data_IF_148565579979
#
_entry.id   IF_148565579979
#
_cell.length_a   1.000
_cell.length_b   1.000
_cell.length_c   1.000
_cell.angle_alpha   90.00
_cell.angle_beta   90.00
_cell.angle_gamma   90.00
#
_symmetry.space_group_name_H-M   'P 1'
#
loop_
_entity.id
_entity.type
_entity.pdbx_description
1 polymer ?
#
# COMPACT_ATOMS: atom_id res chain seq x y z
N UNK A 1 19.48 0.09 8.61
CA UNK A 1 18.56 -0.37 7.12
C UNK A 1 18.31 0.29 5.71
N UNK A 2 18.33 1.03 5.74
CA UNK A 2 18.17 1.99 4.64
C UNK A 2 19.34 1.66 3.59
N UNK A 3 20.43 1.43 3.87
CA UNK A 3 22.04 1.37 3.52
C UNK A 3 22.11 -0.37 2.82
N UNK A 4 21.54 -0.93 3.28
CA UNK A 4 21.09 -2.32 3.06
C UNK A 4 19.75 -2.77 2.04
N UNK A 5 18.38 -1.87 2.39
CA UNK A 5 17.47 -1.93 1.58
C UNK A 5 17.82 -1.35 0.07
N UNK A 6 18.44 -0.49 -0.24
CA UNK A 6 18.47 0.54 -1.85
C UNK A 6 18.74 -0.46 -2.57
N UNK A 7 20.45 -1.13 -2.47
CA UNK A 7 20.84 -2.06 -3.58
C UNK A 7 19.95 -3.53 -3.88
N UNK A 8 18.95 -3.70 -3.00
CA UNK A 8 18.12 -4.57 -3.69
C UNK A 8 17.08 -4.44 -4.29
N UNK A 9 16.79 -3.19 -3.78
CA UNK A 9 15.48 -2.70 -4.84
C UNK A 9 16.01 -2.53 -6.11
N UNK A 10 17.43 -2.08 -6.44
CA UNK A 10 18.14 -1.76 -7.61
C UNK A 10 18.27 -2.89 -8.33
N UNK A 11 18.65 -4.12 -7.59
CA UNK A 11 18.59 -5.52 -7.99
C UNK A 11 17.39 -6.19 -8.87
N UNK A 12 16.56 -6.01 -7.78
CA UNK A 12 15.08 -6.23 -8.11
C UNK A 12 14.55 -5.11 -9.19
N UNK A 13 14.58 -4.34 -9.27
CA UNK A 13 14.34 -3.28 -10.61
C UNK A 13 14.91 -4.28 -11.74
N UNK A 14 16.53 -4.74 -11.65
CA UNK A 14 17.09 -4.59 -12.91
C UNK A 14 16.35 -6.12 -13.07
N UNK A 15 16.06 -7.15 -12.42
CA UNK A 15 15.64 -8.64 -12.42
C UNK A 15 14.20 -8.56 -13.31
N UNK A 16 13.13 -7.62 -12.36
CA UNK A 16 12.14 -7.08 -13.62
C UNK A 16 12.06 -6.69 -14.89
N UNK A 17 12.75 -5.96 -14.84
CA UNK A 17 13.11 -5.37 -16.26
C UNK A 17 13.42 -6.42 -17.27
N UNK A 18 15.01 -6.90 -16.89
CA UNK A 18 15.23 -8.31 -17.81
C UNK A 18 14.11 -8.82 -18.39
N UNK A 19 12.99 -9.58 -16.96
CA UNK A 19 12.34 -10.46 -17.37
C UNK A 19 11.07 -9.95 -17.51
N UNK A 20 10.37 -8.95 -17.66
CA UNK A 20 9.63 -8.24 -18.83
C UNK A 20 10.33 -8.30 -20.55
N UNK A 21 11.04 -8.07 -20.61
CA UNK A 21 12.41 -7.78 -22.08
C UNK A 21 12.26 -9.15 -22.38
N UNK A 22 12.49 -10.32 -21.86
CA UNK A 22 12.44 -11.26 -22.23
C UNK A 22 11.23 -12.26 -22.45
N UNK A 23 10.43 -11.91 -21.73
CA UNK A 23 9.23 -12.67 -22.10
C UNK A 23 7.73 -11.58 -23.33
N UNK A 24 8.29 -10.31 -23.46
CA UNK A 24 6.99 -9.62 -24.15
C UNK A 24 7.25 -9.85 -25.07
N UNK A 25 6.06 -9.61 -25.70
CA UNK A 25 5.29 -9.70 -27.17
C UNK A 25 5.23 -8.39 -27.79
N UNK A 26 5.12 -8.73 -29.10
CA UNK A 26 5.06 -7.24 -30.21
C UNK A 26 3.75 -5.96 -29.75
N UNK A 27 2.91 -6.74 -29.10
CA UNK A 27 1.83 -6.32 -28.91
C UNK A 27 1.86 -5.83 -27.25
N UNK A 28 2.30 -6.26 -26.62
CA UNK A 28 2.59 -6.26 -24.82
C UNK A 28 2.16 -4.89 -24.33
N UNK A 29 1.50 -4.75 -23.29
CA UNK A 29 1.66 -3.25 -22.93
C UNK A 29 3.10 -2.78 -22.52
N UNK A 30 3.53 -1.58 -21.94
CA UNK A 30 4.14 -1.01 -21.70
C UNK A 30 4.24 -1.43 -20.24
N UNK A 31 5.84 -1.95 -20.00
CA UNK A 31 6.36 -2.27 -18.65
C UNK A 31 5.84 -1.62 -17.55
N UNK A 32 5.13 -1.82 -16.55
CA UNK A 32 4.55 -1.60 -15.43
C UNK A 32 5.97 -0.95 -14.10
N UNK A 33 5.56 -0.91 -13.38
CA UNK A 33 6.50 0.28 -12.21
C UNK A 33 7.10 -1.35 -11.64
N UNK A 34 8.38 -1.16 -11.42
CA UNK A 34 9.33 -2.10 -11.38
C UNK A 34 9.59 -2.34 -9.52
N UNK A 35 9.33 -1.40 -8.89
CA UNK A 35 9.42 -1.67 -8.03
C UNK A 35 8.65 -3.12 -6.82
N UNK A 36 9.21 -3.29 -6.08
CA UNK A 36 8.74 -4.71 -5.26
C UNK A 36 7.14 -4.41 -4.56
N UNK A 37 6.31 -4.84 -4.46
CA UNK A 37 5.03 -5.03 -4.33
C UNK A 37 5.67 -5.16 -3.18
N UNK A 38 6.01 -6.43 -2.78
CA UNK A 38 5.99 -7.42 -1.52
C UNK A 38 7.14 -7.10 -0.62
N UNK A 39 7.41 -6.49 0.09
CA UNK A 39 9.22 -7.31 1.09
C UNK A 39 9.05 -7.96 1.66
N UNK A 40 9.44 -9.41 1.94
CA UNK A 40 10.31 -10.51 3.03
C UNK A 40 11.47 -9.75 4.00
N UNK A 41 11.14 -9.72 5.37
CA UNK A 41 11.89 -9.12 6.03
C UNK A 41 12.22 -10.30 7.08
N UNK A 42 12.81 -11.29 7.47
CA UNK A 42 13.37 -12.65 8.23
C UNK A 42 13.28 -12.18 9.41
N UNK A 43 12.92 -12.65 10.48
CA UNK A 43 12.34 -12.55 12.09
C UNK A 43 11.49 -11.00 12.20
N UNK A 44 10.98 -10.49 11.34
CA UNK A 44 10.38 -9.35 11.36
C UNK A 44 8.54 -9.73 10.74
N UNK A 45 8.87 -9.66 9.78
CA UNK A 45 7.49 -9.57 8.84
C UNK A 45 7.40 -10.07 7.06
N UNK A 46 6.33 -9.65 7.00
CA UNK A 46 5.90 -8.66 5.71
C UNK A 46 5.51 -7.55 5.45
N UNK A 47 6.03 -6.46 4.56
CA UNK A 47 5.88 -5.25 4.12
C UNK A 47 4.85 -5.53 2.92
N UNK A 48 4.36 -4.98 2.51
CA UNK A 48 3.02 -4.46 0.79
C UNK A 48 3.28 -2.92 0.71
N UNK A 49 3.52 -2.70 -0.83
CA UNK A 49 3.50 -1.45 -1.00
C UNK A 49 2.75 -1.30 -2.00
N UNK A 50 2.09 -0.33 -2.41
CA UNK A 50 1.17 -0.17 -3.34
C UNK A 50 0.92 1.46 -3.67
N UNK A 51 0.04 2.19 -4.73
CA UNK A 51 -0.31 3.04 -4.78
C UNK A 51 -0.83 4.03 -3.88
N UNK A 52 -2.02 2.91 -2.81
CA UNK A 52 -3.08 3.36 -1.80
C UNK A 52 -3.16 2.38 -0.67
N UNK A 53 -3.01 2.79 0.54
CA UNK A 53 -3.13 1.60 1.29
C UNK A 53 -4.17 0.80 1.24
N UNK A 54 -5.63 0.44 0.64
CA UNK A 54 -6.39 -0.42 0.20
C UNK A 54 -5.53 -1.78 -0.81
N UNK A 55 -4.93 -1.01 -1.55
CA UNK A 55 -4.51 -1.98 -2.84
C UNK A 55 -3.34 -2.61 -1.99
N UNK A 56 -2.20 -1.89 -0.89
CA UNK A 56 -1.30 -2.62 -0.32
C UNK A 56 -1.69 -3.82 0.83
N UNK A 57 -2.92 -3.64 1.08
CA UNK A 57 -3.48 -4.52 1.89
C UNK A 57 -4.10 -5.68 1.09
N UNK A 58 -4.80 -5.32 -0.15
CA UNK A 58 -4.80 -6.61 -1.00
C UNK A 58 -4.08 -7.39 -1.53
N UNK A 59 -3.11 -6.86 -1.58
CA UNK A 59 -1.23 -7.25 -1.82
C UNK A 59 -0.87 -8.53 -1.32
N UNK A 60 -1.25 -7.88 0.55
CA UNK A 60 -0.94 -8.96 1.38
C UNK A 60 -1.67 -10.27 1.31
N UNK A 61 -3.10 -9.63 1.04
CA UNK A 61 -3.68 -10.90 1.69
C UNK A 61 -3.74 -11.94 0.22
N UNK A 62 -3.67 -11.25 -0.95
CA UNK A 62 -3.55 -12.32 -1.92
C UNK A 62 -1.65 -13.31 -1.90
N UNK A 63 -0.87 -12.52 -1.06
CA UNK A 63 0.43 -13.25 -0.88
C UNK A 63 -0.04 -14.02 0.47
N UNK A 64 -0.44 -13.95 1.16
CA UNK A 64 -0.82 -14.53 2.28
C UNK A 64 -1.72 -15.94 1.74
N UNK A 65 -2.33 -16.10 0.77
CA UNK A 65 -3.01 -17.01 0.05
C UNK A 65 -2.00 -17.83 -0.74
N UNK A 66 -1.19 -17.09 -1.61
CA UNK A 66 -0.32 -17.91 -2.35
C UNK A 66 1.04 -18.73 -1.23
N UNK A 67 1.15 -17.78 0.19
CA UNK A 67 1.97 -18.95 1.35
C UNK A 67 1.39 -19.96 1.63
N UNK A 68 -0.40 -19.89 1.81
CA UNK A 68 -0.98 -21.03 2.04
C UNK A 68 -1.00 -22.37 0.91
N UNK A 69 -0.98 -21.44 -0.36
CA UNK A 69 -0.89 -22.47 -1.73
C UNK A 69 0.17 -23.19 -1.83
N UNK A 70 1.81 -22.48 -1.10
CA UNK A 70 2.70 -23.08 -1.59
C UNK A 70 3.17 -23.95 -0.02
N UNK A 71 2.86 -23.53 0.72
CA UNK A 71 2.65 -24.85 1.82
C UNK A 71 1.81 -25.74 1.70
N UNK A 72 0.19 -25.67 1.16
CA UNK A 72 0.10 -27.19 0.68
C UNK A 72 0.19 -27.59 0.08
N UNK A 73 0.85 -27.15 -1.24
CA UNK A 73 1.65 -28.22 -2.33
C UNK A 73 3.04 -28.66 -1.83
N UNK A 74 3.65 -28.49 -0.95
CA UNK A 74 5.21 -29.16 -0.13
C UNK A 74 4.56 -29.74 0.71
N UNK A 75 3.11 -29.89 1.45
CA UNK A 75 3.12 -31.03 2.21
C UNK A 75 2.31 -32.40 1.44
N UNK A 76 2.18 -32.04 0.41
CA UNK A 76 1.39 -33.47 -0.37
C UNK A 76 2.68 -33.57 -1.42
N UNK A 77 3.61 -32.67 -2.14
CA UNK A 77 4.60 -33.15 -2.99
C UNK A 77 5.42 -31.89 -2.86
N UNK A 78 6.31 -31.26 -4.32
CA UNK A 78 7.20 -30.61 -4.29
C UNK A 78 6.68 -29.12 -5.04
N UNK A 79 6.30 -28.37 -4.22
CA UNK A 79 6.13 -26.88 -5.18
C UNK A 79 6.55 -26.42 -6.27
N UNK A 80 6.19 -26.54 -7.48
CA UNK A 80 6.54 -25.66 -8.91
C UNK A 80 5.78 -24.48 -8.97
N UNK A 81 6.34 -23.54 -9.25
CA UNK A 81 6.37 -22.36 -9.69
C UNK A 81 5.57 -22.42 -11.15
N UNK A 82 5.00 -21.73 -11.54
CA UNK A 82 4.64 -21.28 -12.91
C UNK A 82 6.05 -20.51 -14.16
N UNK A 83 6.05 -21.45 -14.99
CA UNK A 83 7.05 -20.74 -16.34
C UNK A 83 7.08 -19.26 -16.25
N UNK A 84 7.89 -18.71 -16.02
CA UNK A 84 8.28 -16.87 -16.62
C UNK A 84 7.16 -16.23 -17.37
N UNK A 85 7.16 -17.31 -18.80
CA UNK A 85 6.30 -16.90 -20.07
C UNK A 85 4.90 -16.72 -19.54
N UNK A 86 4.33 -18.07 -18.92
CA UNK A 86 3.06 -18.19 -18.04
C UNK A 86 2.72 -17.02 -17.39
N UNK A 87 3.44 -16.69 -16.20
CA UNK A 87 4.00 -15.82 -15.24
C UNK A 87 3.24 -14.45 -15.96
N UNK A 88 4.08 -14.35 -17.19
CA UNK A 88 3.98 -12.50 -18.13
C UNK A 88 2.42 -12.62 -18.65
N UNK A 89 2.37 -13.87 -19.52
CA UNK A 89 0.85 -13.93 -20.21
C UNK A 89 -0.10 -13.77 -19.17
N UNK A 90 0.01 -14.14 -17.71
CA UNK A 90 -0.98 -13.37 -16.91
C UNK A 90 -1.01 -11.98 -16.17
N UNK A 91 -0.09 -11.68 -16.03
CA UNK A 91 0.59 -10.09 -15.72
C UNK A 91 0.08 -9.13 -16.53
N UNK A 92 0.35 -9.56 -17.94
CA UNK A 92 0.50 -8.88 -18.53
C UNK A 92 -0.78 -8.79 -19.67
N UNK A 93 -1.43 -9.42 -19.13
CA UNK A 93 -3.06 -9.82 -20.14
C UNK A 93 -4.15 -8.85 -20.25
N UNK A 94 -3.84 -8.52 -22.05
CA UNK A 94 -4.64 -7.13 -22.64
C UNK A 94 -6.06 -7.15 -22.31
N UNK A 95 -6.73 -8.19 -21.19
CA UNK A 95 -8.30 -7.56 -21.07
C UNK A 95 -7.83 -7.18 -19.96
N UNK A 96 -7.31 -7.58 -19.21
CA UNK A 96 -7.14 -7.04 -17.32
C UNK A 96 -6.56 -5.51 -17.55
N UNK A 97 -5.46 -5.21 -18.92
CA UNK A 97 -4.99 -4.08 -19.35
C UNK A 97 -6.02 -3.32 -19.44
N UNK A 98 -7.20 -3.32 -20.37
CA UNK A 98 -8.72 -2.71 -20.73
C UNK A 98 -9.20 -2.20 -19.60
N UNK A 99 -9.33 -2.94 -18.40
CA UNK A 99 -9.78 -2.79 -17.53
C UNK A 99 -8.96 -1.80 -16.25
N UNK A 100 -8.04 -2.18 -16.36
CA UNK A 100 -7.61 -0.96 -15.45
C UNK A 100 -7.31 0.58 -15.65
N UNK A 101 -7.45 0.46 -17.27
CA UNK A 101 -7.56 1.51 -18.31
C UNK A 101 -8.87 2.28 -17.85
N UNK A 102 -10.40 1.23 -17.68
CA UNK A 102 -11.44 1.88 -17.44
C UNK A 102 -11.35 2.29 -15.51
N UNK A 103 -10.70 1.76 -14.91
CA UNK A 103 -10.22 2.12 -13.36
C UNK A 103 -10.88 3.80 -13.27
N UNK A 104 -11.55 4.38 -12.22
CA UNK A 104 -11.23 5.57 -11.82
C UNK A 104 -10.21 6.11 -11.76
N UNK A 105 -9.48 7.43 -12.15
CA UNK A 105 -8.45 8.17 -11.94
C UNK A 105 -8.30 8.42 -10.07
N UNK A 106 -7.22 7.98 -9.68
CA UNK A 106 -7.04 8.13 -8.22
C UNK A 106 -7.56 9.42 -7.72
N UNK A 107 -8.09 9.39 -6.39
CA UNK A 107 -7.98 10.94 -6.18
C UNK A 107 -7.06 12.11 -5.98
N UNK A 108 -6.93 13.20 -5.84
CA UNK A 108 -5.55 14.21 -5.97
C UNK A 108 -4.26 13.95 -4.68
N UNK A 109 -5.29 13.07 -3.50
CA UNK A 109 -4.54 12.85 -2.68
C UNK A 109 -4.24 11.23 -1.99
N UNK A 110 -4.80 10.07 -2.75
CA UNK A 110 -4.07 9.10 -2.59
C UNK A 110 -3.35 8.58 -2.80
N UNK A 111 -2.79 7.48 -1.66
CA UNK A 111 -1.54 7.50 -1.72
C UNK A 111 -0.51 8.42 -0.54
N UNK A 112 -1.05 9.42 -0.20
CA UNK A 112 -0.94 10.27 0.78
C UNK A 112 -1.09 10.24 2.59
N UNK A 113 -0.04 10.43 3.13
CA UNK A 113 -0.51 10.42 4.39
C UNK A 113 -0.34 12.25 5.31
N UNK A 114 -1.68 12.40 5.60
CA UNK A 114 -1.56 13.84 6.19
C UNK A 114 -2.08 13.60 7.50
N UNK A 115 -0.87 14.20 8.30
CA UNK A 115 -0.56 15.07 9.55
C UNK A 115 -1.44 16.21 9.84
N UNK A 116 -2.40 16.30 10.89
CA UNK A 116 -3.44 17.24 11.03
C UNK A 116 -3.26 17.77 12.25
N UNK A 117 -3.00 18.59 12.94
CA UNK A 117 -3.02 19.14 14.37
C UNK A 117 -4.24 19.89 14.81
N UNK A 118 -4.37 19.97 16.46
CA UNK A 118 -5.57 20.32 16.56
C UNK A 118 -6.85 20.01 15.39
N UNK A 119 -6.81 18.76 15.14
CA UNK A 119 -8.02 17.95 14.56
C UNK A 119 -9.31 17.51 14.79
N UNK A 120 -9.46 17.61 16.29
CA UNK A 120 -10.27 17.30 16.54
C UNK A 120 -11.80 18.09 16.90
N UNK A 121 -11.60 19.33 16.28
CA UNK A 121 -12.39 20.60 16.22
C UNK A 121 -12.25 20.89 15.00
N UNK A 122 -13.23 22.23 14.97
CA UNK A 122 -13.29 23.25 14.15
C UNK A 122 -12.30 23.21 13.03
N UNK A 123 -11.39 24.03 12.85
CA UNK A 123 -10.74 24.39 10.87
C UNK A 123 -10.02 23.21 11.10
N UNK A 124 -9.39 22.17 11.72
CA UNK A 124 -8.60 21.22 11.96
C UNK A 124 -9.52 20.16 11.47
N UNK A 125 -10.09 19.96 12.11
CA UNK A 125 -11.28 18.32 11.60
C UNK A 125 -12.05 19.15 10.38
N UNK A 126 -12.41 20.52 9.80
CA UNK A 126 -12.92 20.44 8.38
C UNK A 126 -11.65 20.28 7.66
N UNK A 127 -10.20 20.33 7.80
CA UNK A 127 -9.27 20.04 6.86
C UNK A 127 -8.94 18.84 7.04
N UNK A 128 -8.65 17.56 7.73
CA UNK A 128 -9.01 16.62 7.94
C UNK A 128 -10.22 15.67 6.87
N UNK A 129 -11.30 16.27 7.44
CA UNK A 129 -12.54 15.80 6.68
C UNK A 129 -11.95 15.47 4.97
N UNK A 130 -11.87 17.23 4.61
CA UNK A 130 -11.15 17.37 2.96
C UNK A 130 -10.31 16.16 2.55
N UNK A 131 -9.51 16.67 3.42
CA UNK A 131 -8.41 15.27 2.78
C UNK A 131 -8.39 13.81 2.77
N UNK A 132 -9.39 13.44 3.72
CA UNK A 132 -9.63 12.18 3.45
C UNK A 132 -10.37 11.92 2.38
N UNK A 133 -11.40 12.95 2.50
CA UNK A 133 -12.97 12.63 1.03
C UNK A 133 -11.72 13.03 -0.59
N UNK A 134 -10.46 13.57 0.15
CA UNK A 134 -9.43 13.62 -1.11
C UNK A 134 -8.82 12.50 -1.72
N UNK A 135 -8.96 11.37 -0.45
CA UNK A 135 -8.40 10.09 -0.87
C UNK A 135 -6.86 10.26 0.31
N UNK A 136 -6.52 10.85 1.05
CA UNK A 136 -5.62 10.52 2.03
C UNK A 136 -5.95 9.70 3.04
N UNK A 137 -4.94 9.10 3.22
CA UNK A 137 -5.04 8.78 5.05
C UNK A 137 -4.42 9.53 6.02
N UNK A 138 -5.38 9.92 6.70
CA UNK A 138 -5.17 10.97 7.94
C UNK A 138 -4.40 10.47 8.88
N UNK A 139 -3.62 11.46 9.80
CA UNK A 139 -3.01 11.25 11.17
C UNK A 139 -4.07 12.51 11.85
N UNK A 140 -4.85 12.12 12.77
CA UNK A 140 -5.41 13.21 13.77
C UNK A 140 -4.41 13.72 15.12
N UNK A 141 -4.29 14.70 15.70
CA UNK A 141 -4.29 15.07 16.90
C UNK A 141 -4.51 15.99 17.63
N UNK A 142 -4.66 16.13 18.58
CA UNK A 142 -5.55 16.91 19.24
C UNK A 142 -4.65 16.68 20.62
N UNK A 143 -4.72 17.73 21.70
CA UNK A 143 -4.19 17.97 22.91
C UNK A 143 -5.58 17.14 24.08
N UNK A 144 -6.59 17.10 23.80
CA UNK A 144 -7.78 16.95 23.97
C UNK A 144 -8.36 15.52 23.78
N UNK A 145 -7.92 14.71 24.79
CA UNK A 145 -8.16 12.74 24.11
C UNK A 145 -9.88 12.34 24.10
N UNK A 146 -10.96 13.18 24.77
CA UNK A 146 -11.94 12.98 24.37
C UNK A 146 -12.81 13.03 23.41
N UNK A 147 -12.17 14.39 22.65
CA UNK A 147 -12.69 15.13 21.63
C UNK A 147 -12.08 14.33 20.32
N UNK A 148 -10.57 14.10 20.51
CA UNK A 148 -9.51 13.85 19.73
C UNK A 148 -10.51 11.66 19.31
N UNK A 149 -10.95 11.21 20.23
CA UNK A 149 -11.31 9.44 20.64
C UNK A 149 -13.01 9.99 19.54
N UNK A 150 -13.38 11.04 19.95
CA UNK A 150 -15.02 11.34 19.30
C UNK A 150 -14.72 11.62 17.41
N UNK A 151 -13.82 12.71 17.47
CA UNK A 151 -13.45 12.72 16.10
C UNK A 151 -12.62 11.38 15.25
N UNK A 152 -12.25 10.81 15.93
CA UNK A 152 -11.21 9.17 14.82
C UNK A 152 -12.91 8.17 14.88
N UNK A 153 -13.84 8.33 15.90
CA UNK A 153 -14.72 6.97 15.57
C UNK A 153 -15.70 7.78 14.29
N UNK A 154 -15.96 8.93 14.05
CA UNK A 154 -16.45 9.63 13.47
C UNK A 154 -15.74 9.38 11.59
N UNK A 155 -14.68 9.96 12.20
CA UNK A 155 -14.26 9.61 10.83
C UNK A 155 -13.83 7.76 9.80
N UNK A 156 -13.52 7.24 11.11
CA UNK A 156 -13.49 5.95 10.68
C UNK A 156 -14.98 4.84 10.29
N UNK A 157 -15.99 5.93 10.70
CA UNK A 157 -17.30 5.39 10.07
C UNK A 157 -17.37 6.05 9.02
N UNK A 158 -17.06 6.98 8.65
CA UNK A 158 -17.75 7.93 7.41
C UNK A 158 -16.33 7.13 6.42
N UNK A 159 -15.26 6.74 6.45
CA UNK A 159 -14.28 6.47 5.26
C UNK A 159 -13.31 5.55 5.79
N UNK A 160 -13.72 4.80 6.63
CA UNK A 160 -13.30 3.36 6.79
C UNK A 160 -12.02 3.79 7.93
N UNK A 161 -11.99 2.13 8.86
CA UNK A 161 -10.64 2.10 10.00
C UNK A 161 -9.52 2.17 9.69
N UNK A 162 -9.46 2.17 8.13
CA UNK A 162 -7.79 2.14 7.82
C UNK A 162 -7.11 3.48 7.10
N UNK A 163 -8.33 4.14 7.05
CA UNK A 163 -8.12 5.34 6.93
C UNK A 163 -7.44 6.51 7.64
N UNK A 164 -8.14 6.13 9.01
CA UNK A 164 -7.81 7.64 10.17
C UNK A 164 -7.29 6.47 11.17
N UNK A 165 -5.59 7.22 11.44
CA UNK A 165 -5.04 7.10 12.83
C UNK A 165 -5.04 8.34 13.28
N UNK A 166 -5.27 8.28 15.55
CA UNK A 166 -4.92 9.57 16.22
C UNK A 166 -3.59 8.94 16.95
N UNK A 167 -3.83 9.91 17.56
CA UNK A 167 -2.34 10.00 18.70
C UNK A 167 -2.55 11.43 19.27
N UNK A 168 -2.38 11.22 20.76
CA UNK A 168 -2.59 12.79 21.70
C UNK A 168 -1.42 13.61 21.32
N UNK A 169 -1.25 14.84 20.95
CA UNK A 169 -0.44 15.36 20.78
C UNK A 169 -0.58 16.91 21.00
N UNK A 170 0.51 17.30 22.28
CA UNK A 170 0.90 18.97 22.20
C UNK A 170 2.23 19.18 21.85
N UNK A 171 1.55 20.03 20.38
CA UNK A 171 3.13 20.95 19.63
C UNK A 171 3.50 21.38 20.37
N UNK A 172 3.35 22.05 21.76
CA UNK A 172 4.16 23.01 22.65
C UNK A 172 5.10 22.21 23.17
N UNK A 173 4.88 20.94 23.26
CA UNK A 173 6.22 20.19 24.03
C UNK A 173 6.88 19.13 22.51
N UNK A 174 8.09 19.26 23.07
CA UNK A 174 8.80 18.86 22.00
C UNK A 174 8.63 16.51 22.61
N UNK A 175 8.61 16.52 23.71
CA UNK A 175 8.81 15.32 24.05
C UNK A 175 7.65 14.82 23.90
N UNK A 176 6.16 15.50 23.25
CA UNK A 176 5.46 14.53 22.81
C UNK A 176 5.04 14.60 21.54
N UNK A 177 6.26 15.09 20.43
CA UNK A 177 6.45 14.84 18.85
C UNK A 177 7.18 13.97 18.47
N UNK A 178 8.02 13.06 19.41
CA UNK A 178 9.69 11.98 19.28
C UNK A 178 8.49 10.91 19.57
#
# INVERSE_FOLDING_TARGET
IQEKIAPQFEAYRKMYADYYNSCKHPDSPAMRDANPVVLLYPGVGMFTFAKDKQTARVAAEFYINAINVMKGAEAISEYTSLPKQEAFNIEYWLLEEAKLQRMPKPKPLSGRIALITGSAGGIGKAIAKKFAEEGACIMINDINEERLKGAQEEFQKQFGKDIVASAILDVTKEETIE
#
